data_IF_898892905628
#
_entry.id   IF_898892905628
#
_cell.length_a   1.000
_cell.length_b   1.000
_cell.length_c   1.000
_cell.angle_alpha   90.00
_cell.angle_beta   90.00
_cell.angle_gamma   90.00
#
_symmetry.space_group_name_H-M   'P 1'
#
loop_
_entity.id
_entity.type
_entity.pdbx_description
1 polymer ?
#
# COMPACT_ATOMS: atom_id res chain seq x y z
N UNK A 1 1.48 18.09 2.66
CA UNK A 1 0.27 18.85 2.42
C UNK A 1 -0.85 17.69 3.27
N UNK A 2 -1.45 17.91 4.25
CA UNK A 2 -2.43 17.29 4.58
C UNK A 2 -3.98 17.74 3.87
N UNK A 3 -4.26 16.31 3.69
CA UNK A 3 -6.18 16.81 3.56
C UNK A 3 -7.02 15.96 4.60
N UNK A 4 -8.03 16.02 4.18
CA UNK A 4 -9.78 16.24 5.08
C UNK A 4 -9.83 14.52 3.75
N UNK A 5 -10.14 13.09 4.38
CA UNK A 5 -10.87 12.77 3.55
C UNK A 5 -11.49 13.21 2.46
N UNK A 6 -12.42 13.84 3.12
CA UNK A 6 -13.99 14.54 2.22
C UNK A 6 -13.44 15.04 0.52
N UNK A 7 -12.54 16.00 1.16
CA UNK A 7 -11.66 16.60 0.21
C UNK A 7 -10.49 15.46 -0.71
N UNK A 8 -10.25 14.64 0.00
CA UNK A 8 -9.35 14.00 -0.67
C UNK A 8 -10.22 12.60 -1.54
N UNK A 9 -11.85 12.44 -1.67
CA UNK A 9 -12.43 12.33 -2.50
C UNK A 9 -12.72 12.97 -3.81
N UNK A 10 -12.62 13.92 -3.69
CA UNK A 10 -12.65 15.10 -4.46
C UNK A 10 -12.26 15.49 -6.00
N UNK A 11 -10.39 14.78 -5.44
CA UNK A 11 -9.57 14.90 -6.51
C UNK A 11 -9.40 13.98 -7.65
N UNK A 12 -9.11 14.19 -8.44
CA UNK A 12 -8.35 13.32 -9.89
C UNK A 12 -6.75 13.27 -9.33
N UNK A 13 -6.80 12.63 -8.78
CA UNK A 13 -4.86 11.95 -8.21
C UNK A 13 -4.33 11.45 -9.71
N UNK A 14 -2.96 11.73 -10.19
CA UNK A 14 -2.87 11.13 -11.21
C UNK A 14 -1.41 10.18 -10.68
N UNK A 15 -1.03 9.37 -11.22
CA UNK A 15 0.64 8.19 -11.05
C UNK A 15 1.72 9.05 -10.34
N UNK A 16 2.25 10.24 -10.07
CA UNK A 16 2.43 10.81 -9.84
C UNK A 16 2.15 11.29 -8.37
N UNK A 17 1.10 11.39 -8.07
CA UNK A 17 0.56 11.69 -6.29
C UNK A 17 0.98 10.16 -5.55
N UNK A 18 1.33 10.87 -4.33
CA UNK A 18 1.83 9.70 -3.26
C UNK A 18 0.66 10.58 -2.14
N UNK A 19 -0.05 9.06 -1.68
CA UNK A 19 -0.83 9.15 -0.41
C UNK A 19 -0.76 8.41 0.13
N UNK A 20 -0.43 9.32 1.79
CA UNK A 20 0.06 8.39 2.95
C UNK A 20 -1.68 8.30 3.49
N UNK A 21 -1.53 7.31 4.16
CA UNK A 21 -2.84 6.94 4.94
C UNK A 21 -2.35 5.79 5.83
N UNK A 22 -3.08 6.24 7.19
CA UNK A 22 -2.93 5.42 8.36
C UNK A 22 -3.60 3.94 8.04
N UNK A 23 -4.48 3.70 7.33
CA UNK A 23 -5.43 2.61 7.53
C UNK A 23 -5.60 2.13 5.92
N UNK A 24 -5.54 0.88 5.50
CA UNK A 24 -5.72 0.59 4.11
C UNK A 24 -7.24 -0.24 3.97
N UNK A 25 -8.13 0.59 4.09
CA UNK A 25 -9.80 0.45 4.46
C UNK A 25 -10.80 2.05 4.22
N UNK A 26 -11.75 1.47 3.88
CA UNK A 26 -12.73 2.21 3.39
C UNK A 26 -12.35 2.88 1.77
N UNK A 27 -13.68 3.73 1.49
CA UNK A 27 -14.13 3.87 0.70
C UNK A 27 -12.47 4.68 -0.27
N UNK A 28 -12.08 5.66 0.16
CA UNK A 28 -11.13 6.20 0.15
C UNK A 28 -9.93 5.38 -0.93
N UNK A 29 -9.65 4.49 0.36
CA UNK A 29 -8.75 3.57 -0.13
C UNK A 29 -8.91 2.86 -0.88
N UNK A 30 -9.89 2.27 -1.08
CA UNK A 30 -10.79 1.44 -2.72
C UNK A 30 -10.59 2.27 -3.72
N UNK A 31 -11.08 3.94 -3.88
CA UNK A 31 -10.34 4.50 -4.86
C UNK A 31 -9.32 4.90 -5.34
N UNK A 32 -8.88 5.02 -4.30
CA UNK A 32 -7.18 5.40 -4.41
C UNK A 32 -6.30 3.90 -5.23
N UNK A 33 -6.80 3.00 -4.64
CA UNK A 33 -6.18 1.79 -5.24
C UNK A 33 -6.41 1.34 -7.41
N UNK A 34 -7.91 1.69 -6.92
CA UNK A 34 -8.20 2.11 -8.81
C UNK A 34 -7.14 2.99 -8.84
N UNK A 35 -7.01 4.21 -9.01
CA UNK A 35 -6.44 5.29 -9.32
C UNK A 35 -4.78 4.45 -9.11
N UNK A 36 -3.86 4.65 -10.07
CA UNK A 36 -2.49 4.37 -10.20
C UNK A 36 -2.02 4.75 -10.01
N UNK A 37 -2.24 5.90 -8.61
CA UNK A 37 -1.56 7.12 -7.73
C UNK A 37 -0.65 5.63 -7.07
N UNK A 38 0.27 6.19 -5.73
CA UNK A 38 1.06 5.52 -4.76
C UNK A 38 0.53 5.77 -3.84
N UNK A 39 -0.01 4.73 -3.06
CA UNK A 39 -0.34 4.56 -1.88
C UNK A 39 0.48 3.90 -0.67
N UNK A 40 0.91 4.37 0.25
CA UNK A 40 2.20 3.88 1.41
C UNK A 40 1.17 4.40 2.84
N UNK A 41 1.69 3.60 3.99
CA UNK A 41 1.13 3.55 5.38
C UNK A 41 2.27 4.56 6.22
N UNK A 42 2.33 5.20 7.12
CA UNK A 42 2.74 6.15 7.58
C UNK A 42 4.27 5.30 8.97
N UNK A 43 4.21 3.96 8.49
CA UNK A 43 5.55 3.54 8.99
C UNK A 43 6.56 2.71 7.83
N UNK A 44 6.02 2.96 6.78
CA UNK A 44 7.04 2.92 5.72
C UNK A 44 7.37 4.05 5.33
N UNK A 45 6.93 5.21 5.36
CA UNK A 45 7.54 6.88 5.43
C UNK A 45 8.74 6.75 6.33
N UNK A 46 8.11 6.48 7.41
CA UNK A 46 9.32 6.12 8.61
C UNK A 46 10.68 6.15 8.34
N UNK A 47 10.49 4.20 8.05
CA UNK A 47 11.26 3.78 7.59
C UNK A 47 12.34 4.35 7.07
N UNK A 48 11.77 4.60 5.00
CA UNK A 48 12.51 5.35 4.64
C UNK A 48 13.33 6.51 4.62
N UNK A 49 12.47 7.32 5.69
CA UNK A 49 13.33 8.68 6.26
C UNK A 49 14.69 7.80 6.99
N UNK A 50 14.27 7.04 7.97
CA UNK A 50 15.23 6.78 8.62
C UNK A 50 16.63 6.02 7.75
N UNK A 51 16.29 5.30 7.21
CA UNK A 51 17.35 4.42 6.44
C UNK A 51 17.87 4.52 5.09
N UNK A 52 16.84 5.70 4.78
CA UNK A 52 17.56 6.37 2.95
C UNK A 52 17.40 5.40 1.96
N UNK A 53 16.25 4.05 2.35
CA UNK A 53 16.49 3.21 1.09
C UNK A 53 15.01 3.25 1.14
N UNK A 54 14.57 3.49 -0.32
CA UNK A 54 13.52 3.66 -0.89
C UNK A 54 13.34 2.04 -1.77
N UNK A 55 12.19 1.23 -1.18
CA UNK A 55 12.10 0.06 -2.19
C UNK A 55 10.14 0.65 -2.58
N UNK A 56 10.31 1.13 -4.17
CA UNK A 56 9.30 0.61 -4.90
C UNK A 56 8.93 -0.49 -5.16
N UNK A 57 8.76 -1.32 -4.71
CA UNK A 57 8.62 -2.74 -5.30
C UNK A 57 6.97 -2.48 -6.10
N UNK A 58 7.02 -1.87 -7.19
CA UNK A 58 5.68 -2.66 -8.28
C UNK A 58 4.87 -1.20 -8.09
N UNK A 59 3.38 -1.70 -8.63
CA UNK A 59 2.25 -0.49 -8.21
C UNK A 59 1.53 -0.69 -7.15
N UNK A 60 1.82 -1.62 -6.17
CA UNK A 60 1.18 -1.99 -5.83
C UNK A 60 1.31 -1.23 -3.98
N UNK A 61 -0.06 -0.57 -3.28
CA UNK A 61 0.19 -0.10 -1.82
C UNK A 61 1.13 -0.37 -1.08
N UNK A 62 1.75 0.44 -0.12
CA UNK A 62 3.11 0.10 1.11
C UNK A 62 2.19 0.67 2.34
N UNK A 63 1.73 -0.36 3.08
CA UNK A 63 1.39 -0.37 4.57
C UNK A 63 2.69 -0.20 5.13
N UNK A 64 3.33 -1.00 5.26
CA UNK A 64 5.20 -1.40 5.91
C UNK A 64 5.91 -2.06 5.20
N UNK A 65 7.40 -2.27 5.13
CA UNK A 65 7.80 -3.17 5.02
C UNK A 65 8.65 -4.42 5.42
N UNK A 66 7.73 -4.85 6.74
CA UNK A 66 7.99 -5.92 7.64
C UNK A 66 8.41 -7.46 6.94
N UNK A 67 7.66 -7.90 6.15
CA UNK A 67 8.14 -8.72 4.83
C UNK A 67 8.40 -8.44 3.65
N UNK A 68 9.55 -7.53 3.60
CA UNK A 68 10.64 -7.34 2.76
C UNK A 68 11.66 -8.23 2.42
N UNK A 69 11.80 -8.83 1.25
CA UNK A 69 13.04 -9.43 1.15
C UNK A 69 12.31 -11.06 1.71
N UNK A 70 10.99 -11.41 1.60
CA UNK A 70 10.65 -12.66 1.77
C UNK A 70 10.03 -13.08 0.66
N UNK A 71 10.01 -14.32 0.03
CA UNK A 71 9.28 -14.72 -0.88
C UNK A 71 8.09 -16.10 -0.53
N UNK A 72 6.50 -15.72 -0.11
CA UNK A 72 5.38 -16.13 0.46
C UNK A 72 4.86 -17.57 -0.74
N UNK A 73 4.78 -18.64 -0.19
CA UNK A 73 4.01 -19.36 -1.00
C UNK A 73 3.04 -19.70 0.29
N UNK A 74 1.62 -19.99 -0.41
CA UNK A 74 0.29 -20.19 0.44
C UNK A 74 -0.18 -21.51 -0.40
N UNK A 75 -0.33 -22.74 0.44
CA UNK A 75 -0.84 -23.87 -0.28
C UNK A 75 -2.24 -24.55 0.58
N UNK A 76 -3.13 -25.39 0.08
CA UNK A 76 -4.27 -25.72 1.14
C UNK A 76 -5.22 -24.54 1.52
N UNK A 77 -5.32 -23.90 0.67
CA UNK A 77 -6.51 -22.37 1.35
C UNK A 77 -7.18 -22.81 -0.32
N UNK A 78 -8.43 -22.19 0.20
CA UNK A 78 -9.00 -21.88 -1.25
C UNK A 78 -8.77 -20.33 -1.85
N UNK A 79 -9.24 -20.04 -3.14
CA UNK A 79 -9.10 -18.81 -3.96
C UNK A 79 -8.65 -17.35 -3.03
N UNK A 80 -9.71 -16.99 -2.51
CA UNK A 80 -10.33 -16.44 -1.45
C UNK A 80 -9.24 -16.15 -0.25
N UNK A 81 -8.80 -16.97 0.39
CA UNK A 81 -7.90 -16.99 1.21
C UNK A 81 -6.67 -16.43 0.76
N UNK A 82 -6.24 -17.26 -0.63
CA UNK A 82 -5.02 -16.88 -1.36
C UNK A 82 -4.50 -15.84 -1.46
N UNK A 83 -5.73 -15.05 -1.59
CA UNK A 83 -5.76 -13.37 -2.46
C UNK A 83 -5.87 -12.60 -1.33
N UNK A 84 -6.35 -12.87 -0.12
CA UNK A 84 -6.09 -11.62 0.52
C UNK A 84 -4.84 -12.10 1.37
N UNK A 85 -3.98 -13.22 1.75
CA UNK A 85 -2.80 -13.27 2.15
C UNK A 85 -1.56 -12.21 0.77
N UNK A 86 -2.03 -12.74 -0.46
CA UNK A 86 -1.23 -12.34 -1.40
C UNK A 86 -1.40 -10.75 -0.93
N UNK A 87 -2.34 -9.95 -0.79
CA UNK A 87 -2.53 -9.35 -0.83
C UNK A 87 -2.04 -8.12 0.44
N UNK A 88 -2.26 -9.18 1.28
CA UNK A 88 -0.96 -8.42 2.65
C UNK A 88 0.17 -8.75 2.33
N UNK A 89 0.55 -9.96 1.86
CA UNK A 89 2.05 -10.14 1.96
C UNK A 89 2.89 -9.07 1.30
N UNK A 90 2.36 -8.23 -0.05
CA UNK A 90 2.35 -7.35 -1.04
C UNK A 90 2.44 -6.00 -0.56
N UNK A 91 1.32 -5.74 0.54
CA UNK A 91 1.10 -4.55 1.33
C UNK A 91 2.62 -4.32 2.33
N UNK A 92 2.85 -5.57 2.61
CA UNK A 92 4.15 -5.38 3.64
C UNK A 92 5.07 -5.77 3.05
N UNK A 93 5.47 -5.66 1.78
CA UNK A 93 6.60 -5.19 0.71
C UNK A 93 7.34 -7.22 0.77
N UNK A 94 6.56 -7.93 0.72
CA UNK A 94 6.65 -9.04 0.03
C UNK A 94 6.43 -10.04 -1.10
N UNK A 95 6.84 -10.47 -1.69
CA UNK A 95 6.57 -11.25 -3.09
C UNK A 95 5.60 -12.87 -2.89
#
# INVERSE_FOLDING_TARGET
MWILESACCELNPSKDNIFVLEKFEGELFKKLEITKCFVMGPRYLLQFFFNGEFVLPGRSPIFTIAMKNLVVCATGYDSEIKDKIRKKVEYMGGI
#
